data_IF_123815173352
#
_entry.id   IF_123815173352
#
_cell.length_a   1.000
_cell.length_b   1.000
_cell.length_c   1.000
_cell.angle_alpha   90.00
_cell.angle_beta   90.00
_cell.angle_gamma   90.00
#
_symmetry.space_group_name_H-M   'P 1'
#
loop_
_entity.id
_entity.type
_entity.pdbx_description
1 polymer ?
#
# COMPACT_ATOMS: atom_id res chain seq x y z
N UNK A 1 50.21 -28.45 32.62
CA UNK A 1 49.91 -28.70 30.84
C UNK A 1 48.86 -27.93 30.75
N UNK A 2 49.33 -26.60 29.91
CA UNK A 2 48.61 -25.44 29.06
C UNK A 2 46.51 -25.86 28.81
N UNK A 3 46.25 -24.48 29.21
CA UNK A 3 44.38 -24.61 28.95
C UNK A 3 44.40 -24.26 27.90
N UNK A 4 43.81 -25.30 27.23
CA UNK A 4 43.61 -24.71 25.84
C UNK A 4 42.45 -24.01 25.75
N UNK A 5 43.60 -22.72 24.81
CA UNK A 5 42.87 -21.47 24.19
C UNK A 5 42.08 -21.57 23.51
N UNK A 6 40.58 -21.28 24.19
CA UNK A 6 39.35 -21.49 23.10
C UNK A 6 39.49 -20.74 21.88
N UNK A 7 39.40 -21.23 21.06
CA UNK A 7 39.49 -20.64 19.66
C UNK A 7 38.70 -19.33 19.37
N UNK A 8 39.23 -18.21 19.89
CA UNK A 8 38.81 -16.66 19.30
C UNK A 8 38.02 -16.67 17.91
N UNK A 9 38.88 -17.28 17.27
CA UNK A 9 39.01 -17.02 15.52
C UNK A 9 37.63 -17.28 14.89
N UNK A 10 36.27 -18.34 16.02
CA UNK A 10 35.11 -18.40 15.12
C UNK A 10 34.20 -17.66 16.17
N UNK A 11 34.92 -17.04 16.87
CA UNK A 11 33.62 -16.05 18.11
C UNK A 11 33.98 -15.08 16.98
N UNK A 12 35.04 -14.42 16.48
CA UNK A 12 35.13 -13.20 15.61
C UNK A 12 34.94 -13.75 14.19
N UNK A 13 34.87 -14.74 13.44
CA UNK A 13 33.95 -14.73 12.70
C UNK A 13 32.25 -14.77 12.66
N UNK A 14 31.84 -14.96 13.78
CA UNK A 14 30.54 -15.31 14.09
C UNK A 14 30.08 -13.82 14.29
N UNK A 15 31.29 -13.23 14.64
CA UNK A 15 30.82 -11.81 15.22
C UNK A 15 30.82 -10.55 13.66
N UNK A 16 31.44 -10.84 12.93
CA UNK A 16 31.95 -10.41 11.68
C UNK A 16 30.91 -10.90 10.70
N UNK A 17 30.09 -12.22 10.75
CA UNK A 17 28.87 -12.57 10.03
C UNK A 17 28.12 -12.10 10.57
N UNK A 18 27.53 -11.85 11.56
CA UNK A 18 26.16 -11.20 12.28
C UNK A 18 26.50 -9.27 12.19
N UNK A 19 27.55 -9.00 12.09
CA UNK A 19 27.57 -7.66 11.47
C UNK A 19 27.73 -6.93 10.21
N UNK A 20 27.88 -8.40 9.46
CA UNK A 20 27.31 -7.80 8.06
C UNK A 20 25.97 -7.78 7.92
N UNK A 21 25.44 -8.85 7.89
CA UNK A 21 23.99 -9.42 8.53
C UNK A 21 23.23 -8.04 8.84
N UNK A 22 23.51 -7.48 10.05
CA UNK A 22 22.71 -6.42 10.54
C UNK A 22 22.85 -4.97 9.25
N UNK A 23 24.46 -4.82 9.09
CA UNK A 23 24.55 -4.23 7.74
C UNK A 23 23.49 -4.27 6.77
N UNK A 24 23.24 -5.19 6.33
CA UNK A 24 22.84 -5.54 5.05
C UNK A 24 21.14 -5.30 5.28
N UNK A 25 20.45 -5.35 7.10
CA UNK A 25 19.05 -5.06 7.36
C UNK A 25 19.34 -3.63 7.45
N UNK A 26 20.31 -2.79 7.81
CA UNK A 26 20.39 -1.63 7.53
C UNK A 26 20.11 -0.67 6.65
N UNK A 27 20.72 -1.56 5.74
CA UNK A 27 21.25 -0.90 4.11
C UNK A 27 19.71 -0.81 3.52
N UNK A 28 18.96 -2.00 3.45
CA UNK A 28 17.41 -2.23 3.20
C UNK A 28 16.94 -1.43 3.75
N UNK A 29 16.09 -1.18 4.53
CA UNK A 29 15.81 0.02 5.79
C UNK A 29 15.73 1.51 5.32
N UNK A 30 17.52 1.96 5.00
CA UNK A 30 17.96 3.08 4.07
C UNK A 30 17.52 2.87 2.80
N UNK A 31 18.27 2.54 1.99
CA UNK A 31 17.16 2.27 0.59
C UNK A 31 16.06 2.21 0.24
N UNK A 32 15.56 1.50 1.38
CA UNK A 32 13.90 1.53 0.47
C UNK A 32 12.57 2.47 1.16
N UNK A 33 13.68 3.69 2.24
CA UNK A 33 12.51 4.00 3.36
C UNK A 33 11.87 4.68 3.29
N UNK A 34 11.79 5.07 1.12
CA UNK A 34 10.67 6.10 0.40
C UNK A 34 10.40 5.65 -0.34
N UNK A 35 10.55 4.93 -1.26
CA UNK A 35 9.97 3.79 -2.58
C UNK A 35 9.23 2.96 -2.23
N UNK A 36 8.13 2.58 -3.11
CA UNK A 36 7.25 1.81 -3.11
C UNK A 36 8.15 0.26 -3.77
N UNK A 37 8.13 -0.70 -3.60
CA UNK A 37 8.90 -1.36 -4.05
C UNK A 37 8.58 -1.54 -5.50
N UNK A 38 9.50 -1.77 -6.57
CA UNK A 38 9.17 -2.18 -8.00
C UNK A 38 8.23 -3.72 -7.96
N UNK A 39 7.48 -3.62 -8.93
CA UNK A 39 6.23 -4.57 -9.60
C UNK A 39 5.15 -4.57 -8.60
N UNK A 40 5.00 -3.62 -7.87
CA UNK A 40 3.87 -3.00 -7.25
C UNK A 40 2.74 -2.40 -8.32
N UNK A 41 1.57 -2.73 -8.30
CA UNK A 41 0.55 -1.93 -9.31
C UNK A 41 -0.82 -1.37 -8.44
N UNK A 42 -1.51 -0.24 -8.90
CA UNK A 42 -2.73 -0.05 -8.36
C UNK A 42 -3.70 0.65 -9.40
N UNK A 43 -4.60 -0.65 -9.25
CA UNK A 43 -5.27 -0.23 -10.45
C UNK A 43 -5.19 -0.60 -12.41
N UNK A 44 -4.12 -1.51 -12.13
CA UNK A 44 -3.18 -1.61 -13.56
C UNK A 44 -1.93 -0.38 -13.62
N UNK A 45 -2.11 0.68 -12.82
CA UNK A 45 -1.02 1.90 -12.94
C UNK A 45 0.06 1.61 -11.82
N UNK A 46 1.07 1.58 -12.78
CA UNK A 46 2.45 1.01 -12.16
C UNK A 46 2.90 2.51 -10.81
N UNK A 47 3.01 1.70 -9.73
CA UNK A 47 3.37 2.82 -8.50
C UNK A 47 4.84 2.83 -7.92
N UNK A 48 5.29 0.91 -8.35
CA UNK A 48 6.65 0.45 -7.62
C UNK A 48 7.65 1.39 -8.59
N UNK A 49 8.30 1.39 -7.61
CA UNK A 49 9.72 2.62 -7.76
C UNK A 49 9.25 4.01 -7.70
N UNK A 50 8.35 4.11 -7.25
CA UNK A 50 8.32 5.52 -7.23
C UNK A 50 8.02 5.90 -5.42
N UNK A 51 8.23 7.22 -5.03
CA UNK A 51 8.01 7.51 -3.72
C UNK A 51 6.81 7.80 -3.41
N UNK A 52 6.30 7.39 -2.14
CA UNK A 52 4.94 8.24 -2.00
C UNK A 52 4.43 9.06 -2.32
N UNK A 53 5.47 10.20 -2.42
CA UNK A 53 4.56 11.38 -2.88
C UNK A 53 4.42 11.43 -4.38
N UNK A 54 5.32 10.82 -5.20
CA UNK A 54 5.21 10.61 -6.53
C UNK A 54 4.29 9.66 -7.01
N UNK A 55 3.93 8.73 -6.06
CA UNK A 55 2.84 7.69 -6.01
C UNK A 55 1.52 8.60 -5.98
N UNK A 56 1.25 9.35 -4.41
CA UNK A 56 0.13 10.56 -4.34
C UNK A 56 -0.14 10.85 -5.43
N UNK A 57 0.58 11.63 -6.15
CA UNK A 57 0.19 12.61 -7.31
C UNK A 57 -0.49 11.76 -8.68
N UNK A 58 0.13 10.92 -8.65
CA UNK A 58 -0.17 10.27 -10.04
C UNK A 58 -2.08 9.27 -9.50
N UNK A 59 -2.14 9.10 -7.84
CA UNK A 59 -3.13 8.69 -7.82
C UNK A 59 -4.11 10.15 -7.11
N UNK A 60 -3.90 10.82 -7.38
CA UNK A 60 -4.51 12.42 -7.32
C UNK A 60 -5.57 12.82 -8.57
N UNK A 61 -4.64 12.11 -9.62
CA UNK A 61 -5.40 12.22 -10.70
C UNK A 61 -6.34 11.92 -11.11
N UNK A 62 -6.00 10.65 -10.56
CA UNK A 62 -7.07 9.45 -10.97
C UNK A 62 -8.34 9.57 -9.94
N UNK A 63 -8.09 10.27 -8.25
CA UNK A 63 -8.80 10.07 -7.62
C UNK A 63 -9.48 11.69 -8.15
N UNK A 64 -9.46 12.44 -9.17
CA UNK A 64 -10.07 13.26 -9.41
C UNK A 64 -11.18 13.00 -10.68
N UNK A 65 -10.68 11.90 -11.49
CA UNK A 65 -10.92 11.43 -12.39
C UNK A 65 -12.68 10.65 -11.74
N UNK A 66 -12.69 9.82 -10.85
CA UNK A 66 -13.32 9.05 -9.56
C UNK A 66 -14.88 10.09 -8.89
N UNK A 67 -13.99 11.68 -9.04
CA UNK A 67 -14.80 12.14 -7.91
C UNK A 67 -16.03 12.73 -9.14
N UNK A 68 -15.93 13.17 -10.30
CA UNK A 68 -16.61 13.35 -10.94
C UNK A 68 -17.58 12.31 -11.81
N UNK A 69 -17.10 10.75 -11.26
CA UNK A 69 -18.00 9.77 -11.49
C UNK A 69 -19.62 9.84 -10.99
N UNK A 70 -20.60 9.59 -12.10
CA UNK A 70 -22.05 9.48 -11.86
C UNK A 70 -21.95 7.85 -12.01
N UNK A 71 -22.97 7.76 -10.47
CA UNK A 71 -23.83 6.46 -10.04
C UNK A 71 -25.65 7.02 -10.31
N UNK A 72 -25.93 6.00 -10.74
CA UNK A 72 -28.02 5.93 -10.87
C UNK A 72 -28.32 4.77 -10.28
N UNK A 73 -28.79 5.06 -9.14
CA UNK A 73 -29.36 4.85 -7.77
C UNK A 73 -31.06 4.42 -8.81
N UNK A 74 -31.47 3.04 -9.18
CA UNK A 74 -32.46 2.58 -9.90
C UNK A 74 -33.20 2.44 -8.02
N UNK A 75 -34.59 3.29 -8.29
CA UNK A 75 -35.70 3.08 -7.30
C UNK A 75 -36.44 1.97 -7.86
N UNK A 76 -37.53 1.53 -6.58
CA UNK A 76 -38.66 0.18 -7.23
C UNK A 76 -39.62 0.99 -8.14
N UNK A 77 -39.78 2.21 -7.64
CA UNK A 77 -40.85 3.10 -8.91
C UNK A 77 -40.45 3.33 -10.04
N UNK A 78 -38.94 2.82 -10.44
CA UNK A 78 -38.75 3.37 -11.58
C UNK A 78 -37.94 4.80 -11.70
N UNK A 79 -38.08 5.37 -10.98
CA UNK A 79 -37.27 7.01 -10.51
C UNK A 79 -35.78 6.35 -10.50
N UNK A 80 -34.88 7.36 -11.08
CA UNK A 80 -33.17 7.07 -11.20
C UNK A 80 -32.85 8.42 -11.06
N UNK A 81 -32.17 8.02 -9.67
CA UNK A 81 -31.27 9.15 -9.11
C UNK A 81 -30.03 9.35 -9.43
N UNK A 82 -29.20 9.90 -10.28
CA UNK A 82 -28.22 10.43 -10.37
C UNK A 82 -27.14 11.40 -9.40
N UNK A 83 -26.56 10.52 -8.98
CA UNK A 83 -25.18 11.07 -7.85
C UNK A 83 -23.73 11.20 -8.56
N UNK A 84 -23.31 12.24 -8.34
CA UNK A 84 -21.48 11.85 -8.17
C UNK A 84 -20.81 10.92 -7.24
N UNK A 85 -20.25 10.69 -7.13
CA UNK A 85 -19.29 9.68 -6.17
C UNK A 85 -19.01 10.88 -5.10
N UNK A 86 -18.50 12.49 -5.31
CA UNK A 86 -18.22 13.10 -4.86
C UNK A 86 -19.29 13.87 -3.55
N UNK A 87 -20.44 13.79 -4.59
CA UNK A 87 -22.00 14.25 -3.82
C UNK A 87 -22.70 12.85 -2.39
N UNK A 88 -21.94 11.75 -3.06
CA UNK A 88 -22.63 10.52 -2.15
C UNK A 88 -21.39 10.45 -0.92
N UNK A 89 -20.69 11.16 -0.70
CA UNK A 89 -19.35 11.17 0.52
C UNK A 89 -18.33 9.78 -0.06
N UNK A 90 -18.04 10.11 -1.07
CA UNK A 90 -17.35 8.62 -1.48
C UNK A 90 -16.12 9.11 -2.21
N UNK A 91 -15.19 9.07 -1.39
CA UNK A 91 -13.76 9.47 -2.02
C UNK A 91 -13.14 8.11 -2.06
N UNK A 92 -12.29 8.53 -2.95
CA UNK A 92 -10.97 6.82 -3.19
C UNK A 92 -9.68 7.39 -2.08
N UNK A 93 -9.73 6.33 -1.31
CA UNK A 93 -8.31 6.26 -0.25
C UNK A 93 -7.47 6.00 -0.74
N UNK A 94 -6.32 6.84 -1.28
CA UNK A 94 -5.22 7.37 -1.82
C UNK A 94 -4.02 7.03 -0.66
N UNK A 95 -4.27 7.63 0.71
CA UNK A 95 -3.84 6.81 2.23
C UNK A 95 -3.28 5.83 2.39
N UNK A 96 -4.47 4.54 2.33
CA UNK A 96 -4.61 3.44 2.67
C UNK A 96 -3.92 2.30 1.38
N UNK A 97 -4.41 3.37 0.16
CA UNK A 97 -3.58 2.35 -1.10
C UNK A 97 -2.15 2.17 -1.39
N UNK A 98 -1.62 3.49 -0.65
CA UNK A 98 -0.27 3.86 -0.78
C UNK A 98 0.35 3.28 0.27
N UNK A 99 -0.25 2.56 1.49
CA UNK A 99 -0.05 2.25 2.79
C UNK A 99 0.20 1.42 2.02
N UNK A 100 -0.93 0.30 1.58
CA UNK A 100 -0.96 -1.27 1.05
C UNK A 100 0.30 -1.44 0.42
N UNK A 101 0.04 -0.84 -0.95
CA UNK A 101 1.46 -0.51 -1.84
C UNK A 101 2.95 -0.82 -1.13
N UNK A 102 3.46 -0.03 -0.11
CA UNK A 102 4.50 0.29 0.49
C UNK A 102 4.64 -1.11 1.77
N UNK A 103 3.69 -1.58 2.33
CA UNK A 103 3.88 -2.58 3.22
C UNK A 103 3.63 -4.20 2.27
N UNK A 104 3.40 -4.08 0.95
CA UNK A 104 3.52 -5.49 0.27
C UNK A 104 4.84 -6.19 0.41
N UNK A 105 5.97 -5.36 0.31
CA UNK A 105 7.34 -5.88 0.30
C UNK A 105 8.31 -5.43 2.03
N UNK A 106 6.75 -5.63 3.02
CA UNK A 106 7.47 -4.85 3.89
C UNK A 106 6.66 -5.08 5.29
N UNK A 107 6.23 -6.56 5.04
CA UNK A 107 4.95 -7.22 6.65
C UNK A 107 5.82 -7.30 7.79
N UNK A 108 7.41 -6.72 8.38
CA UNK A 108 7.64 -6.41 9.54
C UNK A 108 8.89 -8.03 10.04
N UNK A 109 8.66 -9.28 8.62
CA UNK A 109 9.03 -10.73 9.41
C UNK A 109 10.33 -10.74 7.93
N UNK A 110 11.50 -10.55 8.53
CA UNK A 110 12.70 -10.77 7.83
C UNK A 110 12.50 -11.96 6.36
N UNK A 111 12.37 -13.11 6.90
CA UNK A 111 12.11 -13.94 5.62
C UNK A 111 10.65 -13.47 4.72
N UNK A 112 9.33 -13.18 5.17
CA UNK A 112 8.46 -12.76 4.56
C UNK A 112 8.56 -11.55 3.59
N UNK A 113 9.69 -10.96 4.30
CA UNK A 113 9.98 -9.53 3.40
C UNK A 113 10.67 -10.16 1.59
N UNK A 114 12.04 -10.90 2.59
CA UNK A 114 12.73 -11.58 0.97
C UNK A 114 11.45 -12.38 -0.32
N UNK A 115 10.84 -13.13 0.46
CA UNK A 115 9.89 -13.78 -0.07
C UNK A 115 9.04 -12.86 -0.98
N UNK A 116 8.16 -11.91 -0.31
CA UNK A 116 7.66 -10.53 -0.94
C UNK A 116 8.64 -10.03 -2.09
N UNK A 117 9.43 -9.66 -1.90
CA UNK A 117 10.54 -9.03 -2.71
C UNK A 117 10.87 -9.72 -3.97
N UNK A 118 10.81 -11.06 -4.00
CA UNK A 118 11.33 -12.41 -4.59
C UNK A 118 9.89 -12.85 -5.67
N UNK A 119 8.86 -12.57 -4.96
CA UNK A 119 6.95 -12.45 -5.46
C UNK A 119 7.19 -11.40 -6.76
N UNK A 120 7.43 -10.24 -5.89
CA UNK A 120 6.91 -8.97 -7.12
C UNK A 120 8.14 -8.71 -8.24
N UNK A 121 9.24 -8.97 -7.73
CA UNK A 121 10.49 -9.20 -9.05
C UNK A 121 9.91 -10.28 -10.39
N UNK A 122 9.48 -11.50 -9.59
CA UNK A 122 8.78 -12.67 -10.74
C UNK A 122 7.53 -11.93 -11.43
N UNK A 123 6.59 -11.69 -10.61
CA UNK A 123 5.15 -11.47 -10.74
C UNK A 123 4.82 -10.09 -10.19
N UNK A 124 4.00 -9.53 -11.02
CA UNK A 124 3.64 -8.05 -10.45
C UNK A 124 2.40 -8.63 -9.59
N UNK A 125 2.45 -7.41 -8.74
CA UNK A 125 0.76 -7.39 -7.85
C UNK A 125 0.07 -6.32 -8.35
N UNK A 126 -1.04 -6.54 -8.45
CA UNK A 126 -1.81 -5.20 -8.64
C UNK A 126 -2.51 -5.17 -7.19
N UNK A 127 -3.08 -4.01 -6.61
CA UNK A 127 -3.92 -3.67 -5.68
C UNK A 127 -4.95 -2.83 -6.16
N UNK A 128 -6.57 -3.54 -5.75
CA UNK A 128 -7.64 -2.64 -6.06
C UNK A 128 -8.03 -1.48 -5.31
N UNK A 129 -8.37 -0.71 -6.11
CA UNK A 129 -9.17 0.56 -5.84
C UNK A 129 -9.68 0.39 -4.26
N UNK A 130 -9.50 1.63 -3.04
CA UNK A 130 -10.16 1.15 -2.04
C UNK A 130 -10.75 2.50 -1.94
N UNK A 131 -12.44 2.30 -1.46
CA UNK A 131 -13.25 3.72 -1.28
C UNK A 131 -13.12 3.95 -0.35
N UNK A 132 -13.13 5.29 0.38
CA UNK A 132 -13.53 5.09 1.51
C UNK A 132 -14.65 6.16 1.90
N UNK A 133 -16.03 5.99 2.57
CA UNK A 133 -17.07 6.16 2.82
C UNK A 133 -17.28 7.35 4.47
N UNK A 134 -18.30 8.29 4.12
CA UNK A 134 -18.78 9.13 4.68
C UNK A 134 -19.79 8.94 5.32
N UNK A 135 -19.88 7.86 5.89
CA UNK A 135 -20.99 7.31 7.02
C UNK A 135 -22.42 8.65 7.27
N UNK A 136 -22.10 9.67 7.71
CA UNK A 136 -22.84 10.96 8.20
C UNK A 136 -23.69 11.51 6.55
N UNK A 137 -22.55 11.29 5.51
CA UNK A 137 -23.10 12.47 4.40
C UNK A 137 -23.84 11.09 3.74
N UNK A 138 -23.73 9.91 3.53
CA UNK A 138 -24.73 8.96 3.05
C UNK A 138 -25.98 8.63 4.21
N UNK A 139 -26.05 8.98 5.09
CA UNK A 139 -27.36 9.14 6.27
C UNK A 139 -28.07 9.95 6.05
N UNK A 140 -27.15 11.16 5.79
CA UNK A 140 -28.56 12.35 5.31
C UNK A 140 -28.86 11.92 4.08
N UNK A 141 -28.24 11.97 2.74
CA UNK A 141 -28.74 11.14 1.75
C UNK A 141 -30.19 9.87 1.81
N UNK A 142 -29.97 8.99 2.13
CA UNK A 142 -30.93 7.93 2.91
C UNK A 142 -32.19 8.69 3.33
N UNK A 143 -31.73 9.61 4.51
CA UNK A 143 -33.25 10.81 4.99
C UNK A 143 -33.64 11.21 4.20
N UNK A 144 -32.77 12.10 3.36
CA UNK A 144 -33.76 12.61 1.73
C UNK A 144 -34.40 12.10 1.06
N UNK A 145 -33.91 10.46 0.66
CA UNK A 145 -34.44 9.34 -0.18
C UNK A 145 -35.89 8.69 0.29
N UNK A 146 -35.61 8.84 1.50
CA UNK A 146 -36.62 7.97 2.66
C UNK A 146 -38.09 9.29 3.10
N UNK A 147 -37.77 10.70 2.74
CA UNK A 147 -39.06 11.38 2.83
C UNK A 147 -38.80 11.75 2.12
N UNK A 148 -38.76 11.61 0.25
CA UNK A 148 -39.55 11.66 -0.42
C UNK A 148 -40.41 10.85 -1.23
#
# INVERSE_FOLDING_TARGET
>A
MIAKKKSNKKIFAALLFLLTFFIALLGDFYCSHKRIYPGVHINGAAVGGLTKDEAADLLGQTAEEYKDKKIAILLPEGEELIYSLHELGIELDTGLLLEKAYQEARSGHCWNNFYARYRLWKEKTDIPLSFKFNTQALNEIFLRINKA
#
